data_IF_500411860672
#
_entry.id   IF_500411860672
#
_cell.length_a   1.000
_cell.length_b   1.000
_cell.length_c   1.000
_cell.angle_alpha   90.00
_cell.angle_beta   90.00
_cell.angle_gamma   90.00
#
_symmetry.space_group_name_H-M   'P 1'
#
loop_
_entity.id
_entity.type
_entity.pdbx_description
1 polymer ?
#
# COMPACT_ATOMS: atom_id res chain seq x y z
N UNK A 1 18.95 3.19 13.00
CA UNK A 1 17.05 3.35 13.04
C UNK A 1 16.75 2.32 13.64
N UNK A 2 15.56 2.13 14.41
CA UNK A 2 14.94 0.50 15.20
C UNK A 2 15.23 -0.63 13.95
N UNK A 3 15.56 -1.34 14.35
CA UNK A 3 15.31 -2.89 13.20
C UNK A 3 13.99 -3.25 12.78
N UNK A 4 12.67 -2.67 13.35
CA UNK A 4 11.42 -3.27 13.34
C UNK A 4 11.46 -1.74 11.90
N UNK A 5 11.68 -0.62 12.13
CA UNK A 5 11.62 0.24 11.28
C UNK A 5 12.57 0.11 10.21
N UNK A 6 12.95 -0.32 9.80
CA UNK A 6 14.22 -0.79 8.89
C UNK A 6 13.57 -1.90 8.41
N UNK A 7 13.03 -3.29 8.99
CA UNK A 7 11.90 -4.31 8.06
C UNK A 7 10.72 -3.24 7.42
N UNK A 8 9.94 -2.58 7.81
CA UNK A 8 9.24 -2.15 7.46
C UNK A 8 9.56 -1.11 5.87
N UNK A 9 10.98 -0.26 5.98
CA UNK A 9 11.14 0.19 4.83
C UNK A 9 11.79 -0.80 3.73
N UNK A 10 12.75 -1.90 4.45
CA UNK A 10 12.71 -3.03 3.20
C UNK A 10 11.52 -3.76 2.82
N UNK A 11 10.22 -4.02 3.59
CA UNK A 11 9.12 -4.54 2.88
C UNK A 11 8.63 -3.44 1.99
N UNK A 12 8.37 -2.41 2.24
CA UNK A 12 8.37 -1.07 1.07
C UNK A 12 8.63 -0.99 0.03
N UNK A 13 10.21 -1.38 -0.35
CA UNK A 13 10.75 -1.62 -1.17
C UNK A 13 10.45 -3.00 -1.62
N UNK A 14 10.86 -3.95 -1.52
CA UNK A 14 10.52 -4.92 -2.05
C UNK A 14 8.80 -5.03 -2.70
N UNK A 15 8.01 -4.56 -1.95
CA UNK A 15 6.03 -4.15 -2.58
C UNK A 15 6.32 -3.53 -3.78
N UNK A 16 7.05 -2.33 -3.61
CA UNK A 16 7.29 -1.27 -5.19
C UNK A 16 7.95 -2.23 -6.15
N UNK A 17 9.09 -2.75 -5.93
CA UNK A 17 9.87 -3.41 -6.92
C UNK A 17 8.61 -4.60 -7.97
N UNK A 18 8.07 -5.24 -6.99
CA UNK A 18 6.78 -6.31 -7.33
C UNK A 18 5.90 -5.20 -8.21
N UNK A 19 5.09 -4.20 -7.88
CA UNK A 19 4.60 -3.66 -8.44
C UNK A 19 5.18 -2.96 -9.91
N UNK A 20 6.23 -2.15 -9.87
CA UNK A 20 6.97 -2.18 -10.61
C UNK A 20 7.01 -3.12 -11.74
N UNK A 21 7.73 -3.89 -11.80
CA UNK A 21 8.07 -5.24 -12.61
C UNK A 21 6.34 -5.72 -13.08
N UNK A 22 5.53 -6.23 -12.28
CA UNK A 22 3.80 -6.11 -13.12
C UNK A 22 3.34 -5.26 -13.71
N UNK A 23 3.95 -4.10 -13.09
CA UNK A 23 3.45 -3.21 -14.33
C UNK A 23 4.20 -2.74 -15.65
N UNK A 24 5.20 -3.22 -15.74
CA UNK A 24 5.98 -3.21 -17.09
C UNK A 24 5.41 -4.62 -17.61
N UNK A 25 5.50 -5.46 -17.03
CA UNK A 25 5.14 -6.99 -17.56
C UNK A 25 3.54 -6.84 -18.49
N UNK A 26 2.96 -5.92 -17.80
CA UNK A 26 1.32 -5.56 -17.96
C UNK A 26 1.42 -4.97 -19.54
N UNK A 27 2.35 -4.64 -20.09
CA UNK A 27 2.68 -3.90 -21.46
C UNK A 27 2.70 -5.30 -22.76
N UNK A 28 3.63 -6.16 -22.40
CA UNK A 28 3.47 -7.01 -23.29
C UNK A 28 2.48 -8.43 -22.40
N UNK A 29 2.01 -8.60 -22.17
CA UNK A 29 1.14 -9.19 -21.62
C UNK A 29 -0.41 -9.17 -21.81
N UNK A 30 -0.54 -7.69 -22.24
CA UNK A 30 -1.64 -7.25 -22.73
C UNK A 30 -2.25 -7.62 -24.25
N UNK A 31 -1.11 -7.31 -25.04
CA UNK A 31 -0.65 -7.82 -26.34
C UNK A 31 -0.60 -9.53 -26.77
N UNK A 32 0.19 -10.01 -25.44
CA UNK A 32 -0.35 -11.18 -26.09
C UNK A 32 -1.84 -11.99 -25.39
N UNK A 33 -2.27 -11.17 -24.92
CA UNK A 33 -4.11 -11.30 -23.97
C UNK A 33 -4.79 -11.40 -25.16
N UNK A 34 -4.66 -10.14 -26.34
CA UNK A 34 -5.42 -9.88 -27.32
C UNK A 34 -5.05 -10.98 -28.38
N UNK A 35 -4.33 -11.18 -28.57
CA UNK A 35 -3.47 -12.25 -29.60
C UNK A 35 -4.21 -13.49 -29.76
N UNK A 36 -3.89 -13.73 -28.43
CA UNK A 36 -5.06 -15.15 -27.41
C UNK A 36 -6.47 -15.02 -28.00
N UNK A 37 -7.04 -14.09 -27.43
CA UNK A 37 -8.17 -13.66 -27.55
C UNK A 37 -8.67 -14.02 -29.44
N UNK A 38 -8.12 -13.18 -30.11
CA UNK A 38 -8.39 -13.31 -31.41
C UNK A 38 -8.22 -14.79 -32.04
N UNK A 39 -7.21 -15.79 -31.42
CA UNK A 39 -7.50 -16.78 -32.26
C UNK A 39 -8.54 -18.04 -31.23
N UNK A 40 -9.62 -17.06 -30.87
CA UNK A 40 -11.01 -17.79 -29.78
C UNK A 40 -10.80 -18.88 -28.93
N UNK A 41 -9.05 -18.60 -28.26
CA UNK A 41 -8.81 -19.57 -27.03
C UNK A 41 -9.51 -18.89 -25.82
N UNK A 42 -10.37 -20.21 -25.12
CA UNK A 42 -11.31 -19.62 -23.81
C UNK A 42 -10.49 -18.61 -23.15
N UNK A 43 -10.77 -17.49 -22.37
CA UNK A 43 -10.45 -17.09 -21.48
C UNK A 43 -9.67 -17.42 -20.12
N UNK A 44 -10.82 -18.14 -19.70
CA UNK A 44 -10.15 -19.11 -18.42
C UNK A 44 -8.63 -19.91 -18.86
N UNK A 45 -8.19 -20.12 -20.29
CA UNK A 45 -6.97 -20.80 -19.89
C UNK A 45 -5.77 -19.43 -20.59
N UNK A 46 -6.07 -18.68 -20.66
CA UNK A 46 -5.38 -17.50 -20.79
C UNK A 46 -4.09 -17.41 -19.67
N UNK A 47 -2.93 -17.79 -19.70
CA UNK A 47 -2.01 -17.74 -18.89
C UNK A 47 -0.98 -16.38 -19.45
N UNK A 48 -0.51 -15.43 -18.43
CA UNK A 48 0.30 -14.33 -18.83
C UNK A 48 1.54 -14.42 -17.85
N UNK A 49 2.17 -13.31 -18.24
CA UNK A 49 3.51 -13.10 -17.31
C UNK A 49 2.92 -12.10 -16.02
N UNK A 50 2.04 -11.38 -16.77
CA UNK A 50 1.24 -10.20 -15.70
C UNK A 50 0.53 -11.19 -14.49
N UNK A 51 -0.12 -12.22 -15.02
CA UNK A 51 -0.67 -13.26 -14.12
C UNK A 51 0.63 -13.99 -12.67
N UNK A 52 1.46 -14.09 -13.25
CA UNK A 52 2.92 -14.66 -12.42
C UNK A 52 3.19 -14.05 -11.40
N UNK A 53 3.40 -12.37 -11.88
CA UNK A 53 3.69 -11.33 -10.98
C UNK A 53 2.52 -10.68 -10.33
N UNK A 54 1.27 -10.76 -10.67
CA UNK A 54 0.43 -10.31 -9.53
C UNK A 54 0.12 -11.57 -8.35
N UNK A 55 0.34 -12.59 -8.38
CA UNK A 55 0.64 -13.37 -7.07
C UNK A 55 1.56 -13.15 -6.40
N UNK A 56 2.83 -12.29 -7.17
CA UNK A 56 4.21 -12.09 -6.22
C UNK A 56 3.82 -10.86 -5.59
N UNK A 57 3.11 -9.82 -6.69
CA UNK A 57 2.66 -8.87 -5.59
C UNK A 57 1.53 -9.10 -4.52
N UNK A 58 0.51 -9.66 -4.28
CA UNK A 58 -0.32 -10.11 -3.62
C UNK A 58 0.54 -10.94 -2.26
N UNK A 59 1.62 -11.77 -2.23
CA UNK A 59 2.44 -11.69 -1.78
C UNK A 59 3.30 -10.92 -0.66
N UNK A 60 3.61 -10.28 -1.87
CA UNK A 60 4.66 -9.27 -0.98
C UNK A 60 3.71 -7.88 -0.11
N UNK A 61 2.41 -7.67 -0.73
CA UNK A 61 1.26 -6.80 0.32
C UNK A 61 1.04 -7.48 1.44
N UNK A 62 0.74 -8.84 1.28
CA UNK A 62 0.48 -9.40 2.56
C UNK A 62 1.83 -9.65 3.72
N UNK A 63 3.15 -9.52 3.31
CA UNK A 63 4.31 -9.49 4.31
C UNK A 63 4.28 -7.65 4.47
N UNK A 64 4.40 -6.65 3.72
CA UNK A 64 4.06 -5.68 4.06
C UNK A 64 3.19 -5.39 5.01
N UNK A 65 2.17 -5.36 5.03
CA UNK A 65 0.97 -5.30 6.19
C UNK A 65 1.36 -6.20 7.11
N UNK A 66 1.64 -6.92 7.37
CA UNK A 66 2.71 -7.69 8.77
C UNK A 66 3.48 -6.94 9.15
N UNK A 67 4.13 -6.46 8.42
CA UNK A 67 5.35 -6.07 9.01
C UNK A 67 5.05 -4.87 9.36
N UNK A 68 4.33 -4.06 8.65
CA UNK A 68 3.81 -2.64 9.08
C UNK A 68 2.58 -2.64 9.80
N UNK A 69 1.90 -3.76 10.19
CA UNK A 69 1.10 -3.70 11.20
C UNK A 69 1.67 -3.79 12.25
N UNK A 70 2.71 -4.54 12.37
CA UNK A 70 3.48 -4.88 14.08
C UNK A 70 4.05 -3.58 14.19
N UNK A 71 4.63 -3.25 13.60
CA UNK A 71 5.63 -1.79 13.42
C UNK A 71 4.75 -0.65 14.06
N UNK A 72 3.05 -0.47 13.70
CA UNK A 72 2.57 0.59 14.21
C UNK A 72 1.77 -0.02 15.18
N UNK A 73 1.40 -1.34 15.72
CA UNK A 73 0.87 -1.46 16.45
C UNK A 73 2.37 -1.39 17.66
N UNK A 74 3.50 -1.26 18.09
CA UNK A 74 4.23 -1.40 18.57
C UNK A 74 4.52 0.19 19.19
N UNK A 75 4.55 1.30 18.04
CA UNK A 75 4.59 2.78 17.93
C UNK A 75 3.64 3.28 18.92
N UNK A 76 2.12 2.82 18.25
CA UNK A 76 1.05 3.35 19.33
C UNK A 76 1.25 2.64 20.96
N UNK A 77 1.31 1.54 21.32
CA UNK A 77 1.56 1.13 22.35
C UNK A 77 3.23 2.18 23.19
N UNK A 78 4.17 2.59 22.67
CA UNK A 78 5.14 3.17 22.75
C UNK A 78 4.41 4.69 23.35
N UNK A 79 3.50 5.44 22.40
CA UNK A 79 3.11 6.74 22.65
C UNK A 79 1.93 6.36 23.52
N UNK A 80 1.21 5.48 23.81
CA UNK A 80 0.08 5.45 25.08
C UNK A 80 0.98 4.90 26.08
N UNK A 81 1.62 4.07 26.05
CA UNK A 81 2.41 4.07 27.00
C UNK A 81 2.99 5.28 28.35
N UNK A 82 3.15 6.13 27.12
CA UNK A 82 3.73 7.83 27.36
C UNK A 82 3.00 8.54 27.80
N UNK A 83 2.11 8.98 26.99
CA UNK A 83 1.30 9.57 26.67
C UNK A 83 -0.39 9.29 26.77
N UNK A 84 -1.14 8.89 27.61
CA UNK A 84 -2.31 8.13 28.33
C UNK A 84 -3.80 9.16 27.39
N UNK A 85 -4.30 8.84 26.42
CA UNK A 85 -5.07 9.70 25.62
C UNK A 85 -5.13 10.40 24.70
N UNK A 86 -3.36 9.72 24.05
CA UNK A 86 -2.93 10.71 22.78
C UNK A 86 -3.40 9.70 21.08
N UNK A 87 -3.33 8.77 21.51
CA UNK A 87 -4.04 8.04 21.00
C UNK A 87 -5.35 7.34 21.26
N UNK A 88 -6.59 8.02 20.48
CA UNK A 88 -7.80 7.66 20.75
C UNK A 88 -8.12 6.54 20.09
N UNK A 89 -7.83 6.06 19.19
CA UNK A 89 -7.98 4.62 18.50
C UNK A 89 -7.50 3.61 18.93
N UNK A 90 -8.26 2.65 19.41
CA UNK A 90 -7.74 1.21 20.20
C UNK A 90 -6.81 0.54 19.15
N UNK A 91 -5.71 -0.47 19.65
CA UNK A 91 -4.07 -0.56 19.26
C UNK A 91 -4.62 -1.62 17.70
N UNK A 92 -6.15 -2.06 17.58
CA UNK A 92 -6.28 -3.41 17.01
C UNK A 92 -6.69 -2.99 15.83
N UNK A 93 -6.78 -1.50 15.92
CA UNK A 93 -7.18 -1.03 14.48
C UNK A 93 -5.72 -0.67 13.86
N UNK A 94 -4.34 -0.58 14.60
CA UNK A 94 -3.24 -0.79 13.84
C UNK A 94 -3.17 -1.31 12.71
N UNK A 95 -4.11 -2.94 13.13
CA UNK A 95 -3.80 -3.90 12.26
C UNK A 95 -4.48 -4.05 11.40
N UNK A 96 -6.13 -4.15 11.76
CA UNK A 96 -7.70 -4.35 11.18
C UNK A 96 -8.02 -3.27 10.31
N UNK A 97 -7.55 -1.83 10.83
CA UNK A 97 -7.80 -0.56 9.87
C UNK A 97 -7.00 -0.75 8.06
N UNK A 98 -6.33 -1.33 7.99
CA UNK A 98 -5.95 -1.58 6.61
C UNK A 98 -6.72 -2.62 5.68
N UNK A 99 -7.42 -3.44 6.35
CA UNK A 99 -8.18 -4.63 5.79
C UNK A 99 -9.75 -4.21 5.11
N UNK A 100 -10.44 -3.61 6.66
CA UNK A 100 -11.66 -3.39 6.35
C UNK A 100 -11.72 -2.19 5.46
N UNK A 101 -12.46 -2.67 4.65
CA UNK A 101 -12.37 -1.27 3.07
C UNK A 101 -12.74 -0.22 3.80
N UNK A 102 -13.76 0.18 4.46
CA UNK A 102 -14.71 1.18 4.85
C UNK A 102 -13.48 2.01 5.64
N UNK A 103 -13.38 1.21 6.36
CA UNK A 103 -12.24 2.04 7.62
C UNK A 103 -10.75 2.29 6.83
N UNK A 104 -10.62 1.26 6.38
CA UNK A 104 -8.99 1.49 5.23
C UNK A 104 -9.15 2.82 4.64
N UNK A 105 -10.02 3.99 4.74
CA UNK A 105 -10.33 5.38 3.87
C UNK A 105 -9.99 5.98 4.67
N UNK A 106 -9.62 6.06 6.35
CA UNK A 106 -9.58 6.90 7.20
C UNK A 106 -8.49 6.52 8.66
N UNK A 107 -8.58 5.58 9.47
CA UNK A 107 -8.21 5.00 9.75
C UNK A 107 -6.66 5.09 10.22
N UNK A 108 -5.66 4.61 9.28
CA UNK A 108 -4.88 4.33 8.87
C UNK A 108 -4.12 6.00 8.69
N UNK A 109 -4.51 6.78 8.45
CA UNK A 109 -4.22 8.17 8.43
C UNK A 109 -4.38 8.63 9.99
N UNK A 110 -5.61 8.36 10.71
CA UNK A 110 -5.54 9.02 11.83
C UNK A 110 -4.84 8.35 13.06
N UNK A 111 -4.39 7.22 12.77
CA UNK A 111 -3.32 6.32 13.61
C UNK A 111 -2.08 6.85 13.72
N UNK A 112 -1.88 7.08 12.55
CA UNK A 112 0.11 7.67 12.21
C UNK A 112 -0.09 9.56 12.74
N UNK A 113 -1.00 10.27 12.07
CA UNK A 113 -1.26 11.34 13.35
C UNK A 113 -1.32 11.32 14.02
N UNK A 114 -2.00 10.65 14.81
CA UNK A 114 -2.27 10.42 16.26
C UNK A 114 -0.52 9.99 17.35
N UNK A 115 0.50 9.25 16.44
CA UNK A 115 1.49 8.57 17.04
C UNK A 115 1.86 10.03 16.84
N UNK A 116 2.08 10.65 15.83
CA UNK A 116 3.02 12.12 15.73
C UNK A 116 2.52 12.74 16.48
N UNK A 117 1.41 12.87 16.62
CA UNK A 117 0.44 14.15 18.13
C UNK A 117 0.02 15.52 17.42
N UNK A 118 -0.11 16.34 18.31
CA UNK A 118 -0.62 17.39 18.07
C UNK A 118 0.17 19.12 17.71
N UNK A 119 1.43 18.35 18.46
CA UNK A 119 2.63 19.21 17.98
C UNK A 119 3.10 18.64 17.02
N UNK A 120 2.54 18.63 15.43
CA UNK A 120 3.19 18.11 14.06
C UNK A 120 3.32 19.32 14.23
N UNK A 121 4.54 19.67 12.83
CA UNK A 121 4.74 21.07 12.26
C UNK A 121 3.47 20.82 10.95
N UNK A 122 3.37 22.11 10.34
CA UNK A 122 2.96 22.02 9.42
C UNK A 122 3.43 21.28 7.96
N UNK A 123 4.65 20.91 7.85
CA UNK A 123 5.21 19.99 6.74
C UNK A 123 4.97 18.49 6.96
N UNK A 124 4.75 18.01 8.01
CA UNK A 124 4.53 16.76 8.74
C UNK A 124 3.05 16.27 8.55
N UNK A 125 2.04 17.15 8.67
CA UNK A 125 0.88 17.28 8.52
C UNK A 125 0.07 16.96 6.79
N UNK A 126 0.82 17.81 6.13
CA UNK A 126 1.31 17.78 4.49
C UNK A 126 1.84 16.72 4.13
N UNK A 127 2.86 15.87 4.67
CA UNK A 127 3.05 14.42 4.13
C UNK A 127 2.25 13.82 4.29
N UNK A 128 1.66 13.76 5.71
CA UNK A 128 0.60 12.22 6.01
C UNK A 128 -0.38 12.85 5.25
N UNK A 129 -0.54 13.81 4.59
CA UNK A 129 -2.70 13.88 3.95
C UNK A 129 -1.98 13.89 2.30
N UNK A 130 -0.81 13.97 1.94
CA UNK A 130 -0.01 13.73 0.64
C UNK A 130 0.19 12.23 0.37
N UNK A 131 0.35 11.65 1.35
CA UNK A 131 0.62 10.06 1.45
C UNK A 131 -0.35 9.54 1.39
N UNK A 132 -1.26 9.79 2.25
CA UNK A 132 -2.84 9.18 2.20
C UNK A 132 -3.27 9.33 0.71
N UNK A 133 -3.26 10.71 0.56
CA UNK A 133 -3.75 10.83 -0.93
C UNK A 133 -3.41 9.97 -2.18
N UNK A 134 -1.99 9.78 -2.09
CA UNK A 134 -1.45 8.74 -3.23
C UNK A 134 -1.75 7.23 -3.06
N UNK A 135 -1.65 6.87 -1.64
CA UNK A 135 -2.22 5.79 -0.63
C UNK A 135 -4.05 5.26 -1.24
N UNK A 136 -4.66 5.95 -1.29
CA UNK A 136 -6.20 6.00 -1.47
C UNK A 136 -6.05 5.46 -3.17
N UNK A 137 -5.74 6.86 -3.92
CA UNK A 137 -5.94 7.35 -5.41
C UNK A 137 -5.19 5.67 -6.12
N UNK A 138 -4.06 4.77 -5.23
CA UNK A 138 -3.28 3.81 -5.85
C UNK A 138 -4.92 2.54 -5.29
N UNK A 139 -5.15 2.28 -4.00
CA UNK A 139 -6.42 1.39 -3.67
C UNK A 139 -7.38 1.61 -4.78
N UNK A 140 -7.88 2.88 -4.73
CA UNK A 140 -9.15 3.48 -6.07
C UNK A 140 -9.21 2.75 -7.48
N UNK A 141 -7.82 3.03 -7.56
CA UNK A 141 -7.52 2.19 -9.27
C UNK A 141 -7.32 0.83 -8.90
N UNK A 142 -6.88 -0.04 -8.37
CA UNK A 142 -6.89 -1.48 -8.32
C UNK A 142 -8.38 -1.78 -8.02
N UNK A 143 -9.16 -1.37 -7.21
CA UNK A 143 -10.51 -1.81 -6.75
C UNK A 143 -11.51 -1.57 -7.85
N UNK A 144 -11.37 -0.34 -8.92
CA UNK A 144 -11.89 -0.07 -10.14
C UNK A 144 -11.66 -0.85 -11.35
N UNK A 145 -10.35 -1.28 -11.46
CA UNK A 145 -9.93 -2.40 -12.03
C UNK A 145 -10.48 -4.08 -11.87
N UNK A 146 -10.45 -4.12 -10.41
CA UNK A 146 -11.40 -5.34 -9.74
C UNK A 146 -12.38 -5.17 -10.89
N UNK A 147 -13.51 -4.36 -10.38
CA UNK A 147 -14.74 -3.93 -10.95
C UNK A 147 -15.11 -4.32 -12.11
N UNK A 148 -14.30 -3.44 -13.19
CA UNK A 148 -14.26 -3.48 -14.14
C UNK A 148 -14.09 -4.71 -14.99
N UNK A 149 -13.26 -5.61 -14.57
CA UNK A 149 -13.00 -6.75 -14.73
C UNK A 149 -14.55 -7.77 -14.75
N UNK A 150 -14.93 -7.41 -13.37
CA UNK A 150 -16.13 -8.60 -12.92
C UNK A 150 -16.97 -8.27 -14.30
N UNK A 151 -17.46 -7.20 -14.61
CA UNK A 151 -18.87 -6.82 -15.05
C UNK A 151 -18.51 -6.63 -16.69
N UNK A 152 -17.49 -7.65 -17.09
CA UNK A 152 -16.57 -7.38 -18.37
C UNK A 152 -17.32 -8.18 -19.31
N UNK A 153 -17.40 -8.07 -20.57
CA UNK A 153 -18.02 -9.40 -21.92
C UNK A 153 -16.68 -10.07 -21.94
N UNK A 154 -17.60 -10.92 -22.18
CA UNK A 154 -16.67 -12.45 -22.32
C UNK A 154 -15.05 -12.48 -23.07
N UNK A 155 -15.08 -11.19 -24.18
CA UNK A 155 -13.90 -10.95 -25.27
C UNK A 155 -13.25 -9.85 -24.43
N UNK A 156 -13.77 -9.55 -23.38
CA UNK A 156 -12.82 -8.33 -22.89
C UNK A 156 -11.36 -8.74 -22.19
N UNK A 157 -10.51 -7.87 -22.32
CA UNK A 157 -8.87 -7.59 -22.53
C UNK A 157 -9.03 -7.10 -20.51
N UNK A 158 -9.23 -7.79 -19.48
CA UNK A 158 -8.53 -7.60 -18.06
C UNK A 158 -7.04 -6.46 -17.67
N UNK A 159 -6.16 -6.71 -18.62
CA UNK A 159 -5.28 -5.86 -18.64
C UNK A 159 -5.01 -4.86 -18.73
N UNK A 160 -4.90 -3.88 -18.50
CA UNK A 160 -4.99 -2.26 -18.31
C UNK A 160 -3.45 -1.64 -17.99
N UNK A 161 -2.47 -1.93 -18.81
CA UNK A 161 -0.88 -0.99 -18.56
C UNK A 161 -1.08 0.28 -17.97
N UNK A 162 -2.00 0.75 -18.75
CA UNK A 162 -2.47 2.70 -18.09
C UNK A 162 -2.84 2.55 -16.53
N UNK A 163 -3.31 1.80 -16.08
CA UNK A 163 -3.54 1.52 -14.49
C UNK A 163 -2.50 0.60 -13.79
N UNK A 164 -2.06 -0.09 -14.36
CA UNK A 164 -1.02 -0.66 -13.74
C UNK A 164 0.12 0.38 -13.91
N UNK A 165 0.54 1.33 -14.77
CA UNK A 165 1.63 2.11 -14.08
C UNK A 165 1.13 3.52 -13.87
N UNK A 166 -0.02 4.31 -13.71
CA UNK A 166 -0.43 4.83 -12.92
C UNK A 166 -0.27 4.33 -11.30
N UNK A 167 -1.04 3.29 -11.33
CA UNK A 167 -1.15 2.45 -9.36
C UNK A 167 0.43 3.00 -9.06
N UNK A 168 1.31 2.21 -9.88
CA UNK A 168 3.26 1.94 -9.51
C UNK A 168 3.62 3.34 -9.50
N UNK A 169 3.01 4.58 -9.95
CA UNK A 169 3.68 5.86 -10.13
C UNK A 169 2.90 6.42 -8.75
N UNK A 170 1.84 5.80 -8.27
CA UNK A 170 1.32 6.61 -7.18
C UNK A 170 1.84 6.12 -6.00
N UNK A 171 1.71 5.02 -6.55
CA UNK A 171 3.22 3.89 -5.04
C UNK A 171 4.08 4.28 -4.84
N UNK A 172 5.35 4.90 -5.61
CA UNK A 172 6.19 5.18 -5.49
C UNK A 172 6.30 6.89 -4.75
N UNK A 173 4.96 7.86 -5.02
CA UNK A 173 4.68 8.46 -4.79
C UNK A 173 4.45 8.68 -3.24
N UNK A 174 3.82 7.46 -3.12
CA UNK A 174 3.25 6.92 -1.17
C UNK A 174 4.38 6.81 -0.35
N UNK A 175 5.32 6.06 -1.47
CA UNK A 175 6.64 5.27 -1.08
C UNK A 175 7.72 6.09 -0.75
N UNK A 176 8.23 7.25 -1.11
CA UNK A 176 8.64 8.93 -0.43
C UNK A 176 8.46 8.83 0.56
N UNK A 177 7.21 9.32 0.52
CA UNK A 177 6.33 9.88 1.98
C UNK A 177 6.66 9.08 3.14
N UNK A 178 5.82 7.74 2.60
CA UNK A 178 6.20 6.67 3.63
C UNK A 178 7.45 6.25 4.57
N UNK A 179 8.53 6.39 3.64
CA UNK A 179 10.31 6.36 4.08
C UNK A 179 10.51 7.55 5.49
N UNK A 180 9.84 8.87 5.15
CA UNK A 180 9.79 9.83 5.94
C UNK A 180 8.98 9.94 7.45
N UNK A 181 7.41 9.42 6.68
CA UNK A 181 7.04 9.26 8.71
C UNK A 181 7.47 7.85 9.09
N UNK A 182 8.03 6.94 8.34
CA UNK A 182 8.79 5.94 9.25
C UNK A 182 10.07 6.62 9.77
N UNK A 183 10.81 7.42 9.40
CA UNK A 183 11.97 8.10 10.06
C UNK A 183 11.61 8.66 11.10
N UNK A 184 10.28 9.96 10.99
CA UNK A 184 10.30 10.95 11.86
C UNK A 184 9.37 10.07 13.13
N UNK A 185 8.70 8.93 13.60
CA UNK A 185 8.19 7.83 14.04
C UNK A 185 9.49 7.70 14.93
N UNK A 186 10.24 7.08 14.14
CA UNK A 186 12.14 6.39 14.64
C UNK A 186 12.42 7.38 15.40
N UNK A 187 12.55 8.59 14.90
CA UNK A 187 12.90 9.53 16.41
C UNK A 187 12.68 9.90 17.15
N UNK A 188 11.19 10.25 16.96
CA UNK A 188 10.19 10.19 18.38
C UNK A 188 10.17 9.82 19.39
N UNK A 189 10.42 7.99 18.62
CA UNK A 189 10.72 7.01 19.41
C UNK A 189 12.21 7.37 20.57
N UNK A 190 13.08 7.50 20.36
CA UNK A 190 14.42 7.84 20.72
C UNK A 190 14.68 8.87 21.66
N UNK A 191 14.11 9.97 21.14
CA UNK A 191 14.23 11.20 21.53
C UNK A 191 13.83 11.27 22.94
N UNK A 192 12.71 10.70 23.32
CA UNK A 192 11.68 10.37 24.42
C UNK A 192 12.63 8.87 25.37
N UNK A 193 13.99 8.38 25.07
CA UNK A 193 15.05 7.72 26.05
C UNK A 193 15.99 8.41 26.17
N UNK A 194 16.46 9.61 25.58
CA UNK A 194 16.91 10.42 26.50
C UNK A 194 17.06 11.31 27.31
#
# INVERSE_FOLDING_TARGET
>A
MNPQSLRVISASKFLLATVWITALSAISSAQSYQAQLDKSIDPSKITTLYDSFSVTVSIALVFAWIVTSRWLGDAVKTVQDRNPGQVKLHRAWARWGWIAPVVSLWFPRQIIANIIGPQTDRKDGIAINTWWAAFIGFSLLSNAQFVLSMNAPANYNPIKPEFDIAGACLLTAAYFIWIQIVQTVDQMSKSATT
#
